data_IF_639290619702
#
_entry.id   IF_639290619702
#
_cell.length_a   1.000
_cell.length_b   1.000
_cell.length_c   1.000
_cell.angle_alpha   90.00
_cell.angle_beta   90.00
_cell.angle_gamma   90.00
#
_symmetry.space_group_name_H-M   'P 1'
#
loop_
_entity.id
_entity.type
_entity.pdbx_description
1 polymer ?
#
# COMPACT_ATOMS: atom_id res chain seq x y z
N UNK A 1 24.08 -7.72 -0.04
CA UNK A 1 22.80 -6.80 -0.37
C UNK A 1 22.45 -7.09 -1.22
N UNK A 2 20.49 -7.57 -1.49
CA UNK A 2 19.22 -8.04 -2.17
C UNK A 2 19.01 -7.28 -3.60
N UNK A 3 19.49 -7.34 -4.71
CA UNK A 3 18.77 -6.64 -5.16
C UNK A 3 18.00 -6.46 -6.05
N UNK A 4 16.88 -7.51 -5.76
CA UNK A 4 15.51 -8.21 -6.12
C UNK A 4 14.74 -7.29 -5.07
N UNK A 5 15.25 -7.46 -3.38
CA UNK A 5 15.00 -6.57 -3.13
C UNK A 5 14.89 -5.29 -2.56
N UNK A 6 15.73 -4.78 -3.00
CA UNK A 6 15.66 -2.74 -3.76
C UNK A 6 15.69 -2.62 -4.55
N UNK A 7 14.94 -3.18 -5.45
CA UNK A 7 14.03 -2.64 -6.68
C UNK A 7 12.57 -3.04 -6.11
N UNK A 8 12.05 -4.07 -4.93
CA UNK A 8 10.73 -4.21 -4.56
C UNK A 8 10.58 -2.87 -4.10
N UNK A 9 11.81 -2.91 -2.86
CA UNK A 9 11.56 -1.27 -1.90
C UNK A 9 11.27 -0.34 -3.04
N UNK A 10 11.89 0.32 -3.83
CA UNK A 10 12.11 1.44 -4.55
C UNK A 10 11.04 1.44 -5.50
N UNK A 11 10.22 0.41 -5.85
CA UNK A 11 8.69 0.44 -6.59
C UNK A 11 7.62 0.73 -5.77
N UNK A 12 8.13 0.32 -4.40
CA UNK A 12 7.04 0.12 -3.48
C UNK A 12 6.97 1.83 -2.66
N UNK A 13 8.50 2.21 -2.90
CA UNK A 13 8.03 3.59 -2.58
C UNK A 13 7.28 4.84 -3.51
N UNK A 14 7.70 4.37 -4.67
CA UNK A 14 7.16 5.15 -5.68
C UNK A 14 5.76 4.90 -5.69
N UNK A 15 5.04 3.77 -6.01
CA UNK A 15 3.24 3.51 -5.57
C UNK A 15 3.43 4.35 -4.75
N UNK A 16 3.45 4.52 -3.41
CA UNK A 16 3.20 4.86 -2.24
C UNK A 16 3.17 6.67 -2.75
N UNK A 17 4.04 7.18 -3.26
CA UNK A 17 4.36 8.74 -3.68
C UNK A 17 3.51 9.00 -4.62
N UNK A 18 3.31 8.24 -5.60
CA UNK A 18 2.12 8.55 -6.82
C UNK A 18 0.85 8.62 -6.47
N UNK A 19 0.34 7.70 -4.95
CA UNK A 19 -0.79 7.42 -4.03
C UNK A 19 -1.04 8.74 -3.47
N UNK A 20 0.09 9.44 -2.77
CA UNK A 20 0.45 10.14 -1.46
C UNK A 20 -0.56 11.82 -2.17
N UNK A 21 0.10 11.41 -4.13
CA UNK A 21 -0.05 13.09 -4.76
C UNK A 21 -2.08 12.80 -4.66
N UNK A 22 -1.95 11.55 -5.81
CA UNK A 22 -3.29 11.48 -6.18
C UNK A 22 -4.26 10.99 -4.92
N UNK A 23 -4.84 10.65 -4.06
CA UNK A 23 -5.60 10.29 -3.46
C UNK A 23 -5.70 11.13 -2.25
N UNK A 24 -4.42 11.79 -1.48
CA UNK A 24 -4.96 12.44 -0.23
C UNK A 24 -5.26 13.75 0.00
N UNK A 25 -5.56 14.36 -1.45
CA UNK A 25 -5.65 15.86 -1.19
C UNK A 25 -7.41 15.60 -1.45
N UNK A 26 -8.01 14.48 -1.42
CA UNK A 26 -9.58 14.24 -1.36
C UNK A 26 -10.09 13.41 -0.21
N UNK A 27 -9.58 12.90 0.87
CA UNK A 27 -9.40 11.90 1.28
C UNK A 27 -8.92 11.72 2.79
N UNK A 28 -8.74 12.75 3.92
CA UNK A 28 -7.63 12.37 4.77
C UNK A 28 -8.12 11.19 6.07
N UNK A 29 -9.50 10.50 6.16
CA UNK A 29 -9.68 9.84 6.82
C UNK A 29 -8.69 8.35 6.43
N UNK A 30 -8.35 8.10 5.22
CA UNK A 30 -8.01 7.04 4.52
C UNK A 30 -6.67 7.04 4.80
N UNK A 31 -5.77 8.06 5.20
CA UNK A 31 -4.51 8.03 5.59
C UNK A 31 -3.95 7.27 6.58
N UNK A 32 -4.57 6.76 7.45
CA UNK A 32 -4.35 6.35 8.78
C UNK A 32 -4.68 5.12 8.57
N UNK A 33 -5.38 4.17 7.50
CA UNK A 33 -5.42 2.40 7.12
C UNK A 33 -4.40 2.02 6.46
N UNK A 34 -4.23 3.70 5.82
CA UNK A 34 -2.89 2.74 4.66
C UNK A 34 -1.48 2.83 5.13
N UNK A 35 -1.37 3.50 6.22
CA UNK A 35 0.37 3.47 7.18
C UNK A 35 0.30 1.65 7.75
N UNK A 36 -0.98 1.98 8.67
CA UNK A 36 -0.95 0.68 9.11
C UNK A 36 -0.99 -0.63 7.97
N UNK A 37 -2.12 -1.05 6.88
CA UNK A 37 -1.89 -1.85 6.20
C UNK A 37 -0.06 -1.86 5.68
N UNK A 38 0.77 -0.55 5.12
CA UNK A 38 2.16 -0.95 4.87
C UNK A 38 2.89 -1.71 5.76
N UNK A 39 3.00 -1.10 7.23
CA UNK A 39 3.63 -1.45 8.18
C UNK A 39 3.51 -3.27 8.40
N UNK A 40 1.89 -3.44 8.35
CA UNK A 40 1.91 -5.13 7.86
C UNK A 40 2.61 -6.06 7.14
N UNK A 41 2.63 -5.34 6.18
CA UNK A 41 3.01 -5.80 4.64
C UNK A 41 4.57 -5.72 5.25
N UNK A 42 5.42 -4.80 5.61
CA UNK A 42 6.96 -4.52 5.91
C UNK A 42 7.41 -5.84 7.15
N UNK A 43 6.48 -5.91 7.94
CA UNK A 43 6.86 -6.77 9.59
C UNK A 43 6.55 -8.56 8.89
N UNK A 44 5.80 -8.57 7.99
CA UNK A 44 5.72 -9.65 7.23
C UNK A 44 6.93 -10.22 6.32
N UNK A 45 7.18 -8.94 5.80
CA UNK A 45 8.40 -9.23 4.89
C UNK A 45 9.92 -9.19 5.89
N UNK A 46 9.76 -8.54 6.80
CA UNK A 46 10.73 -8.69 7.74
C UNK A 46 10.92 -9.90 8.83
N UNK A 47 9.95 -10.35 8.85
CA UNK A 47 9.40 -11.41 9.43
C UNK A 47 9.80 -13.08 8.53
N UNK A 48 10.21 -12.86 6.95
CA UNK A 48 10.53 -14.05 6.12
C UNK A 48 9.10 -14.34 5.76
N UNK A 49 7.85 -14.13 6.20
CA UNK A 49 6.89 -14.85 6.05
C UNK A 49 6.14 -14.53 4.62
N UNK A 50 6.55 -15.19 3.73
CA UNK A 50 5.90 -14.67 1.86
C UNK A 50 4.86 -14.88 2.09
N UNK A 51 3.73 -16.00 2.36
CA UNK A 51 2.41 -16.08 1.99
C UNK A 51 1.66 -14.95 2.99
N UNK A 52 2.43 -14.45 4.14
CA UNK A 52 1.33 -13.69 5.08
C UNK A 52 1.64 -12.34 4.21
N UNK A 53 2.50 -11.61 3.57
CA UNK A 53 3.03 -11.03 3.03
C UNK A 53 2.16 -10.77 2.01
N UNK A 54 2.08 -11.78 1.32
CA UNK A 54 1.10 -11.77 -0.08
C UNK A 54 -0.39 -11.97 -0.04
N UNK A 55 -0.81 -12.32 0.88
CA UNK A 55 -2.03 -12.24 1.57
C UNK A 55 -2.56 -10.25 1.98
N UNK A 56 -1.60 -9.69 2.94
CA UNK A 56 -1.39 -8.59 3.27
C UNK A 56 -1.61 -7.60 2.05
N UNK A 57 -0.68 -7.74 0.52
CA UNK A 57 -0.50 -7.20 -0.40
C UNK A 57 -2.00 -6.92 -0.85
N UNK A 58 -2.49 -8.49 -1.15
CA UNK A 58 -3.73 -8.70 -1.78
C UNK A 58 -4.97 -7.61 -1.07
N UNK A 59 -5.11 -7.40 0.18
CA UNK A 59 -6.01 -6.92 0.59
C UNK A 59 -5.60 -5.16 0.89
N UNK A 60 -3.89 -4.70 0.83
CA UNK A 60 -3.97 -3.95 0.60
C UNK A 60 -4.57 -3.15 -1.24
N UNK A 61 -4.23 -3.93 -1.68
CA UNK A 61 -4.78 -3.32 -3.38
C UNK A 61 -6.10 -3.50 -3.36
N UNK A 62 -7.12 -4.11 -2.96
CA UNK A 62 -8.78 -4.28 -2.48
C UNK A 62 -8.87 -3.31 -2.08
N UNK A 63 -8.65 -2.67 -1.04
CA UNK A 63 -8.60 -1.54 -0.20
C UNK A 63 -8.52 -0.14 -0.52
N UNK A 64 -7.39 -0.57 -2.01
CA UNK A 64 -7.04 0.85 -2.84
C UNK A 64 -8.32 1.20 -3.54
N UNK A 65 -8.51 -0.05 -4.54
CA UNK A 65 -9.47 0.19 -5.63
C UNK A 65 -10.55 -0.22 -5.01
N UNK A 66 -11.56 0.13 -3.86
CA UNK A 66 -12.54 0.05 -3.24
C UNK A 66 -12.26 2.01 -2.66
N UNK A 67 -11.05 2.66 -2.53
CA UNK A 67 -10.79 3.98 -2.25
C UNK A 67 -11.35 4.71 -3.56
N UNK A 68 -10.79 4.25 -4.38
CA UNK A 68 -10.33 4.98 -6.07
C UNK A 68 -12.10 5.21 -6.60
N UNK A 69 -13.15 3.97 -6.28
CA UNK A 69 -14.79 3.63 -6.61
C UNK A 69 -15.18 4.80 -5.71
N UNK A 70 -14.70 5.18 -4.26
CA UNK A 70 -16.01 5.74 -3.46
C UNK A 70 -15.41 7.65 -3.99
N UNK A 71 -14.24 7.62 -4.49
CA UNK A 71 -13.62 9.02 -4.54
C UNK A 71 -14.21 9.26 -6.17
N UNK A 72 -14.58 8.49 -7.10
CA UNK A 72 -15.39 8.43 -8.14
C UNK A 72 -16.90 8.75 -8.34
N UNK A 73 -17.36 8.23 -6.95
CA UNK A 73 -19.09 8.04 -6.97
C UNK A 73 -19.50 9.41 -6.24
N UNK A 74 -18.31 10.11 -5.53
CA UNK A 74 -18.64 11.06 -4.98
C UNK A 74 -18.32 12.48 -6.01
N UNK A 75 -18.09 12.33 -7.03
CA UNK A 75 -18.51 13.09 -8.10
C UNK A 75 -19.79 13.31 -9.19
#
# INVERSE_FOLDING_TARGET
RNKKLTAILNNLREQIHRFRVTSLTKNPERLKGIFEEHERILAAIGSRDPERAEELVKEHIENVENSIMRTMKEN
#
